data_IF_448873641843
#
_entry.id   IF_448873641843
#
_cell.length_a   1.000
_cell.length_b   1.000
_cell.length_c   1.000
_cell.angle_alpha   90.00
_cell.angle_beta   90.00
_cell.angle_gamma   90.00
#
_symmetry.space_group_name_H-M   'P 1'
#
loop_
_entity.id
_entity.type
_entity.pdbx_description
1 polymer ?
#
# COMPACT_ATOMS: atom_id res chain seq x y z
N UNK A 1 1.94 24.67 19.64
CA UNK A 1 1.55 23.97 18.61
C UNK A 1 -0.02 23.71 18.79
N UNK A 2 -0.66 24.13 17.58
CA UNK A 2 -1.99 24.30 17.84
C UNK A 2 -2.40 22.81 17.43
N UNK A 3 -4.15 22.44 17.83
CA UNK A 3 -4.62 21.03 17.26
C UNK A 3 -4.37 20.61 15.54
N UNK A 4 -4.64 21.94 15.16
CA UNK A 4 -4.15 21.52 13.56
C UNK A 4 -3.39 21.35 12.73
N UNK A 5 -1.93 22.07 13.55
CA UNK A 5 -0.83 21.71 13.40
C UNK A 5 -0.72 20.46 13.54
N UNK A 6 -0.57 19.42 14.93
CA UNK A 6 -0.90 18.44 15.47
C UNK A 6 -1.41 17.30 14.00
N UNK A 7 -2.25 17.53 13.65
CA UNK A 7 -3.34 16.96 13.23
C UNK A 7 -1.84 16.42 11.48
N UNK A 8 -2.05 17.90 11.04
CA UNK A 8 -1.00 18.01 9.55
C UNK A 8 0.71 17.13 9.81
N UNK A 9 1.20 17.21 10.49
CA UNK A 9 2.17 16.39 11.45
C UNK A 9 2.02 15.21 11.16
N UNK A 10 0.96 14.60 11.66
CA UNK A 10 0.61 12.92 12.07
C UNK A 10 0.61 12.53 10.46
N UNK A 11 -0.09 13.68 9.55
CA UNK A 11 -0.29 13.05 7.99
C UNK A 11 1.05 13.00 7.41
N UNK A 12 1.57 13.53 7.25
CA UNK A 12 3.01 14.10 7.33
C UNK A 12 3.87 12.87 7.17
N UNK A 13 3.78 12.59 8.88
CA UNK A 13 5.03 11.52 9.15
C UNK A 13 3.69 9.69 8.54
N UNK A 14 2.22 9.75 8.92
CA UNK A 14 1.78 8.68 7.44
C UNK A 14 2.19 8.54 6.50
N UNK A 15 2.41 9.38 5.60
CA UNK A 15 2.68 9.49 4.18
C UNK A 15 3.83 9.25 3.86
N UNK A 16 4.94 9.52 4.76
CA UNK A 16 6.13 9.14 4.63
C UNK A 16 6.26 8.03 5.15
N UNK A 17 5.27 6.97 6.21
CA UNK A 17 5.39 5.64 6.22
C UNK A 17 4.91 4.66 4.92
N UNK A 18 3.60 5.08 4.76
CA UNK A 18 2.81 4.66 3.23
C UNK A 18 4.02 4.76 2.29
N UNK A 19 4.82 5.71 2.04
CA UNK A 19 5.41 5.66 0.89
C UNK A 19 6.85 4.73 0.68
N UNK A 20 7.60 4.67 2.09
CA UNK A 20 8.37 3.60 2.83
C UNK A 20 7.63 2.21 2.68
N UNK A 21 6.39 1.70 2.53
CA UNK A 21 5.70 0.59 3.06
C UNK A 21 5.57 0.14 1.16
N UNK A 22 4.98 1.24 0.30
CA UNK A 22 5.17 1.05 -1.08
C UNK A 22 6.25 0.52 -2.03
N UNK A 23 7.30 1.40 -1.48
CA UNK A 23 8.80 0.79 -1.93
C UNK A 23 8.90 -0.62 -1.36
N UNK A 24 8.93 -0.76 -0.49
CA UNK A 24 9.25 -1.68 0.27
C UNK A 24 8.05 -3.36 -0.34
N UNK A 25 7.39 -2.81 -0.47
CA UNK A 25 5.98 -3.89 -1.44
C UNK A 25 6.24 -4.25 -3.04
N UNK A 26 7.00 -2.87 -3.61
CA UNK A 26 7.42 -3.31 -4.80
C UNK A 26 8.39 -3.98 -4.91
N UNK A 27 9.39 -3.55 -3.82
CA UNK A 27 10.66 -4.60 -4.26
C UNK A 27 10.61 -5.96 -3.98
N UNK A 28 9.37 -6.42 -2.54
CA UNK A 28 9.37 -8.09 -2.70
C UNK A 28 8.71 -8.85 -3.42
N UNK A 29 8.03 -7.76 -4.56
CA UNK A 29 6.70 -8.31 -5.69
C UNK A 29 7.34 -9.26 -6.82
N UNK A 30 7.00 -10.44 -6.93
CA UNK A 30 7.92 -10.87 -7.68
C UNK A 30 7.96 -10.36 -9.50
N UNK A 31 7.19 -9.24 -9.51
CA UNK A 31 6.90 -8.45 -10.84
C UNK A 31 7.08 -6.49 -10.45
N UNK A 32 6.47 -6.36 -11.68
CA UNK A 32 6.37 -5.07 -11.43
C UNK A 32 5.11 -4.81 -10.57
N UNK A 33 4.68 -4.03 -9.12
CA UNK A 33 4.18 -3.60 -8.74
C UNK A 33 3.11 -2.75 -8.76
N UNK A 34 1.81 -3.69 -9.45
CA UNK A 34 0.79 -2.31 -9.79
C UNK A 34 -0.47 -2.69 -9.22
N UNK A 35 -0.89 -2.07 -8.18
CA UNK A 35 -1.64 -2.42 -7.25
C UNK A 35 -3.56 -2.04 -8.20
N UNK A 36 -4.45 -2.60 -8.85
CA UNK A 36 -5.51 -2.29 -8.90
C UNK A 36 -6.78 -2.38 -8.64
N UNK A 37 -7.73 -1.77 -8.85
CA UNK A 37 -9.05 -2.34 -8.35
C UNK A 37 -9.62 -3.37 -9.00
N UNK A 38 -9.99 -4.63 -8.27
CA UNK A 38 -10.79 -5.97 -9.54
C UNK A 38 -12.20 -5.54 -9.05
N UNK A 39 -12.98 -6.14 -9.57
CA UNK A 39 -14.43 -6.72 -9.68
C UNK A 39 -14.91 -7.60 -8.54
N UNK A 40 -13.83 -7.80 -7.56
CA UNK A 40 -14.14 -8.76 -6.66
C UNK A 40 -14.55 -8.26 -5.08
N UNK A 41 -14.56 -7.38 -5.34
CA UNK A 41 -14.99 -5.89 -4.32
C UNK A 41 -14.32 -5.96 -3.24
N UNK A 42 -13.07 -6.20 -3.19
CA UNK A 42 -11.95 -6.09 -2.31
C UNK A 42 -11.17 -4.81 -2.70
N UNK A 43 -10.46 -4.10 -2.17
CA UNK A 43 -9.41 -2.95 -1.74
C UNK A 43 -8.75 -3.55 -3.21
N UNK A 44 -8.04 -2.50 -3.92
CA UNK A 44 -7.19 -2.37 -4.85
C UNK A 44 -5.59 -3.42 -4.60
N UNK A 45 -5.57 -4.70 -5.15
CA UNK A 45 -4.22 -5.31 -5.15
C UNK A 45 -3.60 -5.33 -6.53
N UNK A 46 -2.39 -6.07 -6.13
CA UNK A 46 -1.77 -6.13 -7.30
C UNK A 46 -1.26 -7.94 -7.53
N UNK A 47 -1.60 -7.78 -8.78
CA UNK A 47 -2.08 -9.46 -9.30
C UNK A 47 -0.70 -10.41 -9.38
N UNK A 48 0.83 -9.73 -9.47
CA UNK A 48 1.36 -10.31 -9.42
C UNK A 48 2.08 -10.89 -7.70
N UNK A 49 1.54 -9.98 -6.77
CA UNK A 49 2.03 -10.41 -5.75
C UNK A 49 0.77 -10.67 -4.40
N UNK A 50 -0.22 -10.47 -5.15
CA UNK A 50 -1.26 -10.11 -3.87
C UNK A 50 -1.83 -9.19 -3.12
N UNK A 51 -1.17 -8.13 -2.99
CA UNK A 51 -1.29 -6.90 -1.73
C UNK A 51 -1.62 -5.90 -2.57
N UNK A 52 -1.97 -5.20 -1.12
CA UNK A 52 -2.18 -3.54 -2.22
C UNK A 52 -0.50 -2.71 -1.84
N UNK A 53 -0.56 -1.58 -2.45
CA UNK A 53 0.35 -0.54 -1.77
C UNK A 53 0.71 -0.34 -0.44
N UNK A 54 0.72 -1.15 0.52
CA UNK A 54 0.68 -1.12 1.85
C UNK A 54 1.45 -2.20 2.28
N UNK A 55 1.79 -3.37 1.21
CA UNK A 55 1.90 -4.93 1.65
C UNK A 55 1.41 -5.57 2.44
N UNK A 56 -0.52 -5.56 2.65
CA UNK A 56 -1.48 -6.13 3.04
C UNK A 56 -2.08 -6.93 1.93
N UNK A 57 -2.02 -8.55 2.14
CA UNK A 57 -2.14 -9.39 1.43
C UNK A 57 -4.13 -9.10 1.45
N UNK A 58 -3.95 -9.30 -0.25
CA UNK A 58 -5.45 -9.41 -0.07
C UNK A 58 -5.96 -10.83 -0.90
N UNK A 59 -4.83 -11.49 -1.66
CA UNK A 59 -5.69 -12.48 -2.58
C UNK A 59 -4.11 -13.77 -2.40
N UNK A 60 -4.41 -15.27 -2.06
CA UNK A 60 -3.00 -15.97 -2.82
C UNK A 60 -2.85 -15.90 -3.87
N UNK A 61 -1.95 -15.42 -4.34
CA UNK A 61 -1.49 -15.60 -5.73
C UNK A 61 -0.71 -16.94 -5.74
N UNK A 62 -0.82 -18.03 -5.80
CA UNK A 62 0.07 -19.29 -6.35
C UNK A 62 0.81 -18.75 -7.64
N UNK A 63 1.50 -18.78 -7.94
CA UNK A 63 2.35 -18.55 -9.11
C UNK A 63 2.13 -20.06 -9.77
#
# INVERSE_FOLDING_TARGET
MSDQSYLDYLREEADGAEGKLFLETDRVCPGAHDATQHRDGKPPWCKACGRTNRGVLIKDVTA
#
